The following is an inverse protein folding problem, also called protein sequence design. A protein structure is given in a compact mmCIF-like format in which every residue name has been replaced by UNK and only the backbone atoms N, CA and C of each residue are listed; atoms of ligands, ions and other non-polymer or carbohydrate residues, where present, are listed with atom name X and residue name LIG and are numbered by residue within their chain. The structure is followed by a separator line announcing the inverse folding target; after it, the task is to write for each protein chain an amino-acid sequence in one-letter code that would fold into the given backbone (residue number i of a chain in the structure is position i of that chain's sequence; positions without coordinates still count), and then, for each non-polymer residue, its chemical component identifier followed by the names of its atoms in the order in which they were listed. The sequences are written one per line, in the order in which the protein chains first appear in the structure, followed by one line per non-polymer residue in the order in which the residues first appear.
data_IF_383667123310
#
_entry.id   IF_383667123310
#
_cell.length_a   1.000
_cell.length_b   1.000
_cell.length_c   1.000
_cell.angle_alpha   90.00
_cell.angle_beta   90.00
_cell.angle_gamma   90.00
#
_symmetry.space_group_name_H-M   'P 1'
#
loop_
_entity.id
_entity.type
_entity.pdbx_description
1 polymer ?
#
# COMPACT_ATOMS: atom_id res chain seq x y z
N UNK A 1 11.20 0.82 11.89
CA UNK A 1 11.55 -0.99 11.67
C UNK A 1 12.52 -1.43 13.14
N UNK A 2 13.83 -0.79 12.65
CA UNK A 2 14.58 -0.63 13.65
C UNK A 2 14.83 -0.80 15.17
N UNK A 3 13.36 -0.41 16.05
CA UNK A 3 13.23 0.43 17.14
C UNK A 3 12.33 -1.51 17.43
N UNK A 4 11.98 -1.96 16.59
CA UNK A 4 11.11 -3.42 16.96
C UNK A 4 11.75 -4.54 16.05
N UNK A 5 12.32 -4.45 15.19
CA UNK A 5 12.97 -5.50 14.63
C UNK A 5 14.46 -5.97 15.05
N UNK A 6 14.85 -7.13 15.36
CA UNK A 6 16.52 -7.49 15.61
C UNK A 6 17.25 -7.15 14.73
N UNK A 7 16.72 -7.14 13.51
CA UNK A 7 17.52 -7.05 12.06
C UNK A 7 16.47 -6.61 11.07
N UNK A 8 16.76 -5.50 10.18
CA UNK A 8 16.28 -4.98 9.18
C UNK A 8 16.99 -4.89 7.99
N UNK A 9 16.17 -5.46 7.23
CA UNK A 9 16.96 -5.88 5.68
C UNK A 9 16.06 -4.50 4.69
N UNK A 10 17.19 -3.68 4.39
CA UNK A 10 15.89 -2.60 3.07
C UNK A 10 16.28 -3.35 1.71
N UNK A 11 15.73 -3.85 0.87
CA UNK A 11 15.70 -4.29 -0.21
C UNK A 11 15.68 -3.33 -1.18
N UNK A 12 16.51 -2.93 -2.25
CA UNK A 12 16.22 -1.59 -3.57
C UNK A 12 16.91 -2.13 -4.76
N UNK A 13 16.01 -2.22 -5.94
CA UNK A 13 15.97 -2.45 -7.44
C UNK A 13 16.92 -2.23 -7.75
N UNK A 14 17.91 -0.72 -7.72
CA UNK A 14 18.89 -0.50 -8.17
C UNK A 14 20.19 -0.10 -7.07
N UNK A 15 21.30 1.01 -7.94
CA UNK A 15 22.52 0.58 -7.20
C UNK A 15 22.80 1.59 -6.28
N UNK A 16 21.97 2.73 -6.60
CA UNK A 16 21.64 3.73 -5.98
C UNK A 16 20.43 4.62 -5.02
N UNK A 17 20.12 5.50 -3.92
CA UNK A 17 19.31 5.53 -3.06
C UNK A 17 18.91 6.89 -3.88
N UNK A 18 17.49 6.92 -4.25
CA UNK A 18 16.95 8.48 -4.38
C UNK A 18 16.69 9.41 -3.29
N UNK A 19 16.82 8.98 -2.01
CA UNK A 19 16.91 9.62 -0.97
C UNK A 19 18.14 10.83 -0.88
N UNK A 20 17.68 11.50 0.27
CA UNK A 20 18.86 12.62 0.85
C UNK A 20 20.14 12.04 1.22
N UNK A 21 21.53 11.97 0.94
CA UNK A 21 22.49 12.08 1.27
C UNK A 21 22.60 11.50 3.22
N UNK A 22 22.05 12.60 3.81
CA UNK A 22 21.67 12.26 5.64
C UNK A 22 20.73 11.13 5.87
N UNK A 23 19.91 10.89 4.64
CA UNK A 23 19.04 9.56 5.00
C UNK A 23 19.70 8.14 4.64
N UNK A 24 20.79 8.39 3.39
CA UNK A 24 21.26 7.16 3.58
C UNK A 24 22.57 6.78 4.38
N UNK A 25 23.27 8.13 5.00
CA UNK A 25 24.23 7.99 6.09
C UNK A 25 24.19 7.60 7.08
N UNK A 26 22.87 7.55 7.30
CA UNK A 26 22.10 7.18 8.67
C UNK A 26 21.72 5.91 8.75
N UNK A 27 21.32 5.32 7.13
CA UNK A 27 20.95 3.96 7.14
C UNK A 27 22.01 3.14 7.14
N UNK A 28 23.16 3.52 6.21
CA UNK A 28 24.34 3.03 6.64
C UNK A 28 24.97 2.80 7.85
N UNK A 29 25.08 4.21 8.78
CA UNK A 29 25.54 3.97 9.83
C UNK A 29 24.37 3.17 11.37
N UNK A 30 23.51 2.04 10.78
CA UNK A 30 22.30 1.83 11.89
C UNK A 30 23.14 0.43 12.07
N UNK A 31 23.66 -0.11 12.86
CA UNK A 31 24.02 -1.90 12.99
C UNK A 31 23.11 -2.84 12.78
N UNK A 32 21.48 -2.63 12.82
CA UNK A 32 20.50 -3.33 12.47
C UNK A 32 19.99 -3.40 11.07
N UNK A 33 20.83 -2.36 10.33
CA UNK A 33 20.08 -2.19 9.26
C UNK A 33 21.14 -2.41 8.16
N UNK A 34 20.71 -3.56 7.20
CA UNK A 34 21.19 -4.19 6.00
C UNK A 34 20.62 -3.17 4.81
N UNK A 35 21.75 -3.35 4.29
CA UNK A 35 21.40 -2.35 2.73
C UNK A 35 21.37 -3.91 1.29
N UNK A 36 20.56 -4.20 0.67
CA UNK A 36 20.62 -4.72 -0.57
C UNK A 36 20.52 -3.76 -1.50
N UNK A 37 20.68 -3.35 -2.43
CA UNK A 37 20.61 -2.85 -3.48
C UNK A 37 21.19 -3.63 -5.04
N UNK A 38 20.29 -3.25 -6.02
CA UNK A 38 20.89 -4.15 -7.31
C UNK A 38 19.44 -5.59 -7.16
N UNK A 39 18.35 -5.66 -5.95
CA UNK A 39 18.04 -6.41 -5.65
C UNK A 39 16.18 -6.29 -5.94
N UNK A 40 15.47 -7.47 -6.14
CA UNK A 40 14.06 -7.00 -6.15
C UNK A 40 13.56 -8.70 -5.53
N UNK A 41 12.56 -8.63 -4.69
CA UNK A 41 11.73 -9.58 -4.30
C UNK A 41 10.78 -10.33 -5.17
N UNK A 42 11.03 -11.44 -5.33
CA UNK A 42 10.45 -12.16 -6.24
C UNK A 42 9.68 -13.24 -5.88
N UNK A 43 9.00 -13.90 -4.84
CA UNK A 43 7.97 -14.02 -3.98
C UNK A 43 7.90 -14.09 -2.16
N UNK A 44 6.84 -14.26 -2.04
CA UNK A 44 7.38 -13.74 -0.17
C UNK A 44 6.43 -15.17 -0.11
N UNK A 45 6.85 -16.04 1.07
CA UNK A 45 6.20 -17.47 1.78
C UNK A 45 5.82 -17.26 3.16
N UNK A 46 4.93 -18.13 3.20
CA UNK A 46 3.98 -17.85 4.83
C UNK A 46 4.54 -19.16 4.90
N UNK A 47 4.38 -19.37 6.35
CA UNK A 47 3.88 -20.81 7.13
C UNK A 47 2.71 -20.31 7.71
N UNK A 48 1.99 -21.41 8.18
CA UNK A 48 0.46 -21.65 8.35
C UNK A 48 1.31 -21.48 10.12
N UNK A 49 0.52 -20.72 10.53
CA UNK A 49 0.72 -20.00 12.07
C UNK A 49 0.31 -21.31 13.03
N UNK A 50 1.09 -21.89 13.82
CA UNK A 50 0.61 -23.19 14.87
C UNK A 50 -0.26 -22.21 16.02
N UNK A 51 -0.93 -20.95 15.86
CA UNK A 51 -1.24 -20.67 16.94
C UNK A 51 -2.40 -19.76 17.25
N UNK A 52 -3.61 -19.96 15.90
CA UNK A 52 -4.80 -19.49 16.21
C UNK A 52 -5.73 -20.29 15.08
N UNK A 53 -6.61 -20.97 15.63
CA UNK A 53 -7.90 -22.18 14.77
C UNK A 53 -8.60 -20.59 14.54
N UNK A 54 -8.78 -21.15 12.97
CA UNK A 54 -9.77 -20.54 11.92
C UNK A 54 -10.84 -20.02 12.76
N UNK A 55 -11.41 -18.85 12.55
CA UNK A 55 -12.85 -18.67 13.05
C UNK A 55 -13.28 -19.25 12.33
N UNK A 56 -15.02 -20.13 12.72
CA UNK A 56 -15.74 -20.50 12.00
C UNK A 56 -16.73 -19.68 11.44
N UNK A 57 -17.06 -20.36 10.64
CA UNK A 57 -18.22 -19.84 9.50
C UNK A 57 -19.30 -18.97 10.62
N UNK A 58 -19.59 -17.50 10.20
CA UNK A 58 -20.48 -16.96 11.18
C UNK A 58 -21.91 -16.91 9.85
N UNK A 59 -22.88 -16.81 10.92
CA UNK A 59 -24.00 -16.33 9.83
C UNK A 59 -24.72 -15.47 10.66
N UNK A 60 -25.08 -13.95 10.12
CA UNK A 60 -25.70 -12.73 10.08
C UNK A 60 -26.87 -12.96 9.32
N UNK A 61 -28.15 -12.79 9.58
CA UNK A 61 -29.15 -12.49 8.98
C UNK A 61 -29.34 -12.81 7.67
N UNK A 62 -28.73 -14.50 7.94
CA UNK A 62 -28.71 -15.21 6.76
C UNK A 62 -27.92 -15.14 5.82
N UNK A 63 -27.02 -14.33 5.93
CA UNK A 63 -25.53 -13.93 5.18
C UNK A 63 -24.94 -15.15 5.91
N UNK A 64 -24.12 -15.87 4.86
CA UNK A 64 -23.26 -16.83 5.48
C UNK A 64 -21.72 -16.18 4.90
N UNK A 65 -21.26 -15.80 5.90
CA UNK A 65 -19.50 -15.34 5.85
C UNK A 65 -18.58 -16.64 6.24
N UNK A 66 -17.50 -16.91 4.76
CA UNK A 66 -17.00 -17.92 5.28
C UNK A 66 -16.11 -17.83 6.32
N UNK A 67 -15.63 -19.08 6.16
CA UNK A 67 -15.02 -19.31 7.67
C UNK A 67 -13.77 -18.54 7.06
N UNK A 68 -12.57 -17.76 8.12
CA UNK A 68 -11.25 -17.29 8.22
C UNK A 68 -10.32 -18.45 7.87
N UNK A 69 -9.65 -18.13 6.76
CA UNK A 69 -8.20 -19.11 7.02
C UNK A 69 -7.52 -18.90 7.90
N UNK A 70 -6.58 -20.06 8.62
CA UNK A 70 -5.94 -19.84 9.15
C UNK A 70 -4.78 -18.81 8.57
N UNK A 71 -4.29 -17.72 10.02
CA UNK A 71 -3.41 -16.70 9.28
C UNK A 71 -2.28 -17.32 8.94
N UNK A 72 -1.44 -16.95 7.98
CA UNK A 72 -0.39 -17.08 7.74
C UNK A 72 0.82 -16.14 8.03
N UNK A 73 1.82 -16.56 8.90
CA UNK A 73 2.90 -15.56 9.08
C UNK A 73 4.19 -15.57 7.60
N UNK A 74 4.55 -14.41 7.54
CA UNK A 74 5.81 -14.48 6.98
C UNK A 74 6.65 -15.51 7.30
N UNK A 75 7.58 -15.87 6.76
CA UNK A 75 8.79 -17.08 6.83
C UNK A 75 9.62 -16.69 6.15
N UNK A 76 9.48 -16.54 4.72
CA UNK A 76 10.63 -15.75 3.71
C UNK A 76 10.44 -15.20 2.77
N UNK A 77 11.24 -14.62 2.16
CA UNK A 77 10.99 -14.06 0.92
C UNK A 77 11.90 -14.10 0.05
N UNK A 78 12.07 -14.55 -1.49
CA UNK A 78 12.96 -14.70 -2.69
C UNK A 78 13.49 -13.65 -3.16
N UNK A 79 14.44 -13.45 -3.30
CA UNK A 79 14.99 -12.30 -3.70
C UNK A 79 16.04 -13.11 -5.30
N UNK A 80 16.04 -11.52 -6.01
CA UNK A 80 16.84 -11.92 -7.25
C UNK A 80 17.61 -10.51 -7.16
N UNK A 81 18.99 -10.52 -7.65
CA UNK A 81 19.89 -9.60 -8.02
C UNK A 81 19.18 -8.89 -9.40
N UNK A 82 19.52 -7.59 -9.86
CA UNK A 82 19.19 -7.71 -11.44
C UNK A 82 20.55 -7.11 -11.98
N UNK A 83 21.37 -6.58 -11.23
CA UNK A 83 22.80 -7.06 -12.24
C UNK A 83 23.46 -8.42 -12.65
N UNK A 84 23.23 -9.58 -11.72
CA UNK A 84 23.90 -10.36 -11.60
C UNK A 84 22.74 -12.10 -12.09
N UNK A 85 21.47 -11.78 -11.95
CA UNK A 85 20.42 -12.95 -12.38
C UNK A 85 20.56 -13.44 -11.50
N UNK A 86 21.65 -13.73 -10.06
CA UNK A 86 22.04 -14.34 -9.07
C UNK A 86 20.25 -14.71 -8.57
N UNK A 87 20.05 -15.39 -7.78
CA UNK A 87 18.51 -15.92 -7.03
C UNK A 87 19.12 -16.21 -5.51
N UNK A 88 18.35 -15.76 -4.62
CA UNK A 88 18.45 -16.14 -2.77
C UNK A 88 17.48 -16.31 -2.09
N UNK A 89 17.48 -16.88 -0.80
CA UNK A 89 16.11 -17.09 -0.20
C UNK A 89 16.45 -16.33 1.03
N UNK A 90 15.86 -15.34 1.41
CA UNK A 90 15.95 -14.66 3.30
C UNK A 90 14.94 -14.72 3.88
N UNK A 91 15.64 -15.53 5.32
CA UNK A 91 14.35 -15.67 6.45
C UNK A 91 14.07 -14.66 7.04
N UNK A 92 12.09 -14.08 7.15
CA UNK A 92 12.18 -12.94 7.86
C UNK A 92 10.72 -13.27 8.44
N UNK A 93 10.22 -12.11 9.53
CA UNK A 93 9.20 -12.95 9.83
C UNK A 93 8.24 -11.84 9.69
N UNK A 94 8.68 -10.18 8.84
CA UNK A 94 7.83 -9.22 8.32
C UNK A 94 8.07 -8.94 7.09
N UNK A 95 7.38 -8.43 6.60
CA UNK A 95 7.57 -7.75 5.00
C UNK A 95 6.78 -5.71 4.90
N UNK A 96 7.24 -5.38 4.37
CA UNK A 96 6.94 -3.48 4.41
C UNK A 96 7.41 -3.56 2.80
N UNK A 97 6.29 -3.08 2.29
CA UNK A 97 5.90 -3.12 0.92
C UNK A 97 6.72 -1.24 0.78
N UNK A 98 7.47 -0.39 0.44
CA UNK A 98 7.63 1.09 0.43
C UNK A 98 8.21 1.64 -0.78
N UNK A 99 7.31 1.06 -1.87
CA UNK A 99 7.72 1.63 -3.76
C UNK A 99 7.01 2.50 -4.15
N UNK A 100 6.24 3.28 -3.96
CA UNK A 100 5.85 4.24 -3.79
C UNK A 100 3.96 3.63 -4.04
N UNK A 101 3.22 4.86 -4.28
CA UNK A 101 1.86 4.84 -4.49
C UNK A 101 1.46 5.22 -5.66
N UNK A 102 0.61 4.60 -6.65
CA UNK A 102 -0.06 4.86 -8.02
C UNK A 102 -1.26 4.23 -7.71
N UNK A 103 -2.61 5.33 -7.48
CA UNK A 103 -4.07 5.06 -7.68
C UNK A 103 -4.23 4.35 -8.47
N UNK A 104 -5.33 3.18 -8.37
CA UNK A 104 -6.21 2.19 -8.67
C UNK A 104 -7.13 2.80 -9.95
N UNK A 105 -6.93 3.91 -10.64
CA UNK A 105 -8.30 4.50 -11.03
C UNK A 105 -8.56 4.70 -12.58
N UNK A 106 -7.37 3.71 -13.25
CA UNK A 106 -7.08 3.12 -14.57
C UNK A 106 -8.83 2.82 -15.08
N UNK A 107 -9.50 2.00 -14.14
CA UNK A 107 -11.24 1.61 -14.89
C UNK A 107 -11.82 3.03 -14.67
N UNK A 108 -11.62 3.76 -14.52
CA UNK A 108 -12.88 4.98 -14.47
C UNK A 108 -11.69 6.50 -15.28
N UNK A 109 -11.13 5.97 -15.77
CA UNK A 109 -9.73 7.25 -16.26
C UNK A 109 -10.63 7.77 -17.91
N UNK A 110 -11.16 7.09 -18.49
CA UNK A 110 -12.35 7.10 -19.58
C UNK A 110 -13.25 7.65 -19.43
N UNK A 111 -13.78 8.06 -17.90
CA UNK A 111 -15.25 8.32 -17.53
C UNK A 111 -14.77 10.39 -17.02
N UNK A 112 -13.42 10.22 -16.09
CA UNK A 112 -13.15 11.54 -15.53
C UNK A 112 -11.59 11.89 -15.71
N UNK A 113 -11.54 13.61 -15.09
CA UNK A 113 -10.14 13.61 -15.53
C UNK A 113 -9.27 13.19 -14.18
N UNK A 114 -8.22 12.70 -14.87
CA UNK A 114 -6.76 12.40 -13.88
C UNK A 114 -5.91 13.34 -14.56
N UNK A 115 -4.70 13.34 -13.62
CA UNK A 115 -3.44 13.87 -13.64
C UNK A 115 -2.60 12.52 -13.85
N UNK A 116 -0.75 13.75 -14.39
CA UNK A 116 0.19 12.56 -14.88
C UNK A 116 0.15 11.71 -14.25
N UNK A 117 -0.19 11.46 -12.70
CA UNK A 117 0.32 10.49 -11.83
C UNK A 117 -1.31 9.52 -11.74
N UNK A 118 -1.90 9.46 -12.49
CA UNK A 118 -3.35 8.98 -12.07
C UNK A 118 -4.24 9.28 -11.25
N UNK A 119 -4.37 10.47 -10.39
CA UNK A 119 -4.91 10.65 -9.59
C UNK A 119 -5.92 11.86 -10.06
N UNK A 120 -7.29 11.41 -9.93
CA UNK A 120 -8.42 11.79 -10.09
C UNK A 120 -8.70 13.58 -9.66
N UNK A 121 -8.79 14.52 -10.42
CA UNK A 121 -8.98 15.88 -10.69
C UNK A 121 -10.30 16.04 -9.70
N UNK A 122 -10.42 17.06 -8.77
CA UNK A 122 -11.71 17.07 -8.18
C UNK A 122 -11.35 19.03 -8.38
N UNK A 123 -12.76 19.39 -8.82
CA UNK A 123 -12.93 21.15 -8.31
C UNK A 123 -12.37 21.57 -6.43
N UNK A 124 -11.84 22.77 -6.67
CA UNK A 124 -11.21 23.34 -5.60
C UNK A 124 -11.99 23.07 -4.18
N UNK A 125 -11.46 22.48 -3.04
CA UNK A 125 -12.11 22.65 -1.76
C UNK A 125 -13.17 21.31 -2.11
N UNK A 126 -13.44 20.66 -3.28
CA UNK A 126 -15.00 19.85 -3.80
C UNK A 126 -14.05 18.69 -3.65
N UNK A 127 -15.20 17.91 -4.26
CA UNK A 127 -15.03 16.35 -4.80
C UNK A 127 -15.86 15.95 -6.30
N UNK A 128 -16.21 17.19 -6.36
CA UNK A 128 -16.52 17.07 -7.91
C UNK A 128 -15.37 16.64 -8.83
N UNK A 129 -15.96 15.69 -9.54
CA UNK A 129 -15.07 15.21 -10.70
C UNK A 129 -15.19 16.34 -12.06
N UNK A 130 -15.13 15.54 -13.30
CA UNK A 130 -15.46 16.44 -14.34
C UNK A 130 -16.04 15.87 -15.57
N UNK A 131 -16.49 14.87 -14.75
CA UNK A 131 -18.08 14.02 -14.99
C UNK A 131 -19.10 14.41 -13.95
N UNK A 132 -20.22 15.09 -14.32
CA UNK A 132 -21.40 15.12 -13.53
C UNK A 132 -21.78 14.35 -12.98
N UNK A 133 -22.25 14.30 -11.73
CA UNK A 133 -22.63 13.41 -10.88
C UNK A 133 -21.83 12.78 -10.03
N UNK A 134 -20.84 12.41 -11.02
CA UNK A 134 -19.29 11.42 -10.26
C UNK A 134 -18.56 12.69 -9.38
N UNK A 135 -18.37 12.04 -7.62
CA UNK A 135 -17.55 12.49 -7.35
C UNK A 135 -16.44 11.12 -6.64
N UNK A 136 -15.39 12.29 -6.31
CA UNK A 136 -14.18 11.63 -5.70
C UNK A 136 -13.75 12.30 -4.63
N UNK A 137 -13.07 11.15 -3.77
CA UNK A 137 -12.42 11.22 -2.54
C UNK A 137 -11.64 10.59 -2.22
N UNK A 138 -10.66 10.61 -0.88
CA UNK A 138 -9.66 9.55 -0.73
C UNK A 138 -8.65 9.33 -1.36
N UNK A 139 -7.94 8.51 -0.92
CA UNK A 139 -6.53 8.33 -1.75
C UNK A 139 -6.47 7.81 -2.88
N UNK A 140 -7.48 8.12 -4.18
CA UNK A 140 -7.52 8.54 -5.48
C UNK A 140 -7.48 9.83 -5.41
N UNK A 141 -7.51 10.85 -4.97
CA UNK A 141 -7.55 12.16 -4.85
C UNK A 141 -6.33 12.94 -4.17
N UNK A 142 -6.29 12.14 -2.71
CA UNK A 142 -5.02 12.84 -1.81
C UNK A 142 -3.65 12.65 -2.45
N UNK A 143 -3.07 13.05 -2.76
CA UNK A 143 -1.73 13.11 -3.33
C UNK A 143 -0.53 12.86 -2.30
N UNK A 144 -1.19 14.05 -0.98
CA UNK A 144 -0.22 14.30 0.02
C UNK A 144 -0.53 13.03 1.29
N UNK A 145 -1.50 13.24 1.93
CA UNK A 145 -1.60 12.58 3.30
C UNK A 145 -1.37 11.16 3.33
N UNK A 146 -2.97 10.69 2.43
CA UNK A 146 -3.44 9.27 2.20
C UNK A 146 -3.37 8.66 3.67
N UNK A 147 -4.09 8.89 4.59
CA UNK A 147 -4.64 8.51 5.71
C UNK A 147 -5.75 8.09 5.93
N UNK A 148 -6.24 7.32 6.42
CA UNK A 148 -7.61 6.95 7.08
C UNK A 148 -8.69 8.00 7.40
N UNK A 149 -7.75 8.62 8.35
CA UNK A 149 -8.88 9.54 8.67
C UNK A 149 -9.09 11.23 7.79
N UNK A 150 -7.93 11.44 6.85
CA UNK A 150 -8.34 12.15 5.45
C UNK A 150 -9.25 11.65 4.27
N UNK A 151 -8.66 10.34 4.41
CA UNK A 151 -10.37 9.79 3.41
C UNK A 151 -11.58 9.63 3.99
N UNK A 152 -11.59 9.24 5.14
CA UNK A 152 -13.16 9.53 5.99
C UNK A 152 -13.48 11.07 5.83
N UNK A 153 -13.32 12.01 5.89
CA UNK A 153 -13.54 13.54 5.86
C UNK A 153 -13.56 13.85 4.47
N UNK A 154 -12.54 12.90 3.56
CA UNK A 154 -13.13 13.65 1.94
C UNK A 154 -14.43 12.97 1.69
N UNK A 155 -14.63 11.58 2.30
CA UNK A 155 -16.08 10.83 2.26
C UNK A 155 -17.08 11.22 2.49
N UNK A 156 -16.92 12.05 3.81
CA UNK A 156 -18.27 13.08 4.02
C UNK A 156 -18.39 13.91 3.23
N UNK A 157 -17.45 14.63 2.71
CA UNK A 157 -17.68 15.98 1.85
C UNK A 157 -18.36 15.33 0.63
N UNK A 158 -17.87 14.30 -0.11
CA UNK A 158 -18.49 13.26 -1.06
C UNK A 158 -20.03 13.25 -0.79
N UNK A 159 -20.29 13.07 0.36
CA UNK A 159 -21.44 12.38 0.63
C UNK A 159 -22.60 13.79 0.29
N UNK A 160 -21.92 14.24 0.93
CA UNK A 160 -22.40 15.84 0.88
C UNK A 160 -22.77 16.47 -0.11
N UNK A 161 -21.97 16.38 -1.08
CA UNK A 161 -21.68 17.01 -2.12
C UNK A 161 -22.95 16.20 -3.55
N UNK A 162 -22.94 14.81 -3.28
CA UNK A 162 -24.02 14.01 -3.92
C UNK A 162 -25.10 14.17 -3.48
N UNK A 163 -25.29 14.39 -2.10
CA UNK A 163 -26.58 14.32 -1.94
C UNK A 163 -27.05 16.04 -2.32
N UNK A 164 -26.64 17.07 -2.22
CA UNK A 164 -26.90 18.17 -2.86
C UNK A 164 -27.24 18.16 -4.47
N UNK A 165 -26.54 17.56 -5.06
CA UNK A 165 -26.63 17.38 -6.01
C UNK A 165 -27.51 16.74 -6.92
N UNK A 166 -28.40 15.62 -6.21
CA UNK A 166 -29.33 14.72 -5.83
C UNK A 166 -31.18 15.56 -5.61
N UNK A 167 -30.76 16.94 -5.22
CA UNK A 167 -31.38 17.52 -4.34
C UNK A 167 -32.12 19.20 -5.44
N UNK A 168 -31.10 19.24 -6.05
CA UNK A 168 -31.01 20.59 -6.76
C UNK A 168 -32.15 20.59 -8.50
#
# INVERSE_FOLDING_TARGET
LTRFGSSVTLIHRRDSFRASQIMVDRAQSNPKLTLLTNTVVTAIHGSASAAKPASPAITIGGLKLPAATAPQNVSSIDIRNTATGETGTLDTSAVFVAIGHTPATEFIADVVSTDDDGYITVAEAGTHTSAPGVFAAGDCVDRTYRQAISAAGMGCRAALDAQQYLTA
#
